data_IF_824883846722
#
_entry.id   IF_824883846722
#
_cell.length_a   1.000
_cell.length_b   1.000
_cell.length_c   1.000
_cell.angle_alpha   90.00
_cell.angle_beta   90.00
_cell.angle_gamma   90.00
#
_symmetry.space_group_name_H-M   'P 1'
#
loop_
_entity.id
_entity.type
_entity.pdbx_description
1 polymer ?
#
# COMPACT_ATOMS: atom_id res chain seq x y z
N UNK A 1 -16.42 -17.13 -14.91
CA UNK A 1 -16.91 -17.64 -13.33
C UNK A 1 -16.66 -16.17 -13.01
N UNK A 2 -17.67 -15.38 -12.25
CA UNK A 2 -17.06 -14.12 -11.33
C UNK A 2 -16.70 -14.73 -10.20
N UNK A 3 -15.36 -13.66 -9.94
CA UNK A 3 -15.25 -13.97 -8.35
C UNK A 3 -15.35 -12.74 -7.51
N UNK A 4 -15.71 -12.53 -6.48
CA UNK A 4 -16.09 -11.45 -5.34
C UNK A 4 -15.18 -11.07 -4.51
N UNK A 5 -14.49 -10.12 -4.20
CA UNK A 5 -13.39 -9.95 -3.25
C UNK A 5 -14.77 -9.52 -2.50
N UNK A 6 -14.23 -9.90 -1.34
CA UNK A 6 -14.72 -9.28 -0.06
C UNK A 6 -13.99 -8.36 0.63
N UNK A 7 -14.08 -7.44 1.76
CA UNK A 7 -13.30 -6.42 2.33
C UNK A 7 -12.73 -7.24 3.43
N UNK A 8 -13.29 -8.55 3.75
CA UNK A 8 -12.19 -8.96 4.69
C UNK A 8 -12.09 -10.71 4.49
N UNK A 9 -12.19 -10.54 3.28
CA UNK A 9 -11.86 -12.53 2.95
C UNK A 9 -10.67 -11.81 1.90
N UNK A 10 -9.33 -11.94 2.43
CA UNK A 10 -8.26 -11.94 1.65
C UNK A 10 -8.02 -13.07 0.76
N UNK A 11 -8.39 -14.35 0.56
CA UNK A 11 -8.41 -15.49 -0.30
C UNK A 11 -8.50 -15.17 -1.26
N UNK A 12 -9.15 -14.42 -1.97
CA UNK A 12 -9.95 -14.21 -3.41
C UNK A 12 -9.60 -12.64 -3.65
N UNK A 13 -8.21 -11.49 -3.51
CA UNK A 13 -8.47 -10.43 -4.03
C UNK A 13 -8.11 -10.56 -5.51
N UNK A 14 -8.15 -9.57 -6.30
CA UNK A 14 -8.05 -8.63 -7.57
C UNK A 14 -6.31 -8.92 -7.52
N UNK A 15 -5.50 -8.51 -6.65
CA UNK A 15 -4.47 -8.35 -6.39
C UNK A 15 -3.87 -10.17 -6.71
N UNK A 16 -4.86 -10.89 -5.82
CA UNK A 16 -4.09 -11.83 -5.62
C UNK A 16 -4.54 -12.89 -7.71
N UNK A 17 -5.26 -13.08 -7.92
CA UNK A 17 -5.88 -12.85 -9.69
C UNK A 17 -5.29 -12.77 -10.38
N UNK A 18 -4.61 -11.32 -10.14
CA UNK A 18 -3.58 -10.35 -10.97
C UNK A 18 -1.66 -11.04 -10.77
N UNK A 19 -1.55 -11.52 -9.69
CA UNK A 19 -0.62 -12.15 -9.14
C UNK A 19 -0.24 -13.68 -9.88
N UNK A 20 -1.25 -14.60 -9.72
CA UNK A 20 -1.52 -15.79 -10.31
C UNK A 20 -1.12 -15.94 -11.96
N UNK A 21 -2.13 -14.55 -12.52
CA UNK A 21 -1.58 -14.60 -14.06
C UNK A 21 -1.01 -14.64 -14.40
N UNK A 22 0.30 -13.47 -13.97
CA UNK A 22 1.17 -13.12 -14.29
C UNK A 22 2.34 -13.85 -14.09
N UNK A 23 2.34 -15.17 -13.45
CA UNK A 23 3.32 -16.09 -13.09
C UNK A 23 3.37 -17.24 -14.69
N UNK A 24 4.76 -16.95 -15.27
CA UNK A 24 5.21 -17.40 -16.17
C UNK A 24 4.66 -16.65 -17.40
N UNK A 25 4.07 -15.73 -17.83
CA UNK A 25 3.52 -14.47 -18.39
C UNK A 25 4.63 -14.20 -19.22
N UNK A 26 4.95 -14.15 -20.54
CA UNK A 26 5.70 -13.64 -21.51
C UNK A 26 5.62 -12.27 -21.61
N UNK A 27 4.53 -11.87 -21.75
CA UNK A 27 4.49 -10.49 -21.43
C UNK A 27 3.23 -9.86 -20.98
N UNK A 28 2.69 -8.73 -20.45
CA UNK A 28 1.40 -8.22 -20.07
C UNK A 28 1.09 -6.58 -20.10
N UNK A 29 -0.09 -6.65 -19.56
CA UNK A 29 0.38 -4.96 -19.89
C UNK A 29 -1.50 -4.57 -18.95
N UNK A 30 -2.22 -3.47 -18.57
CA UNK A 30 -3.26 -3.05 -17.71
C UNK A 30 -3.96 -1.74 -18.48
N UNK A 31 -4.79 -1.38 -18.18
CA UNK A 31 -5.53 -0.12 -18.08
C UNK A 31 -6.46 0.21 -17.08
N UNK A 32 -5.88 1.28 -16.51
CA UNK A 32 -6.97 1.30 -15.05
C UNK A 32 -7.23 2.37 -15.10
N UNK A 33 -9.05 2.47 -14.78
CA UNK A 33 -9.14 4.22 -15.07
C UNK A 33 -8.31 5.18 -13.67
N UNK A 34 -7.97 4.42 -12.54
CA UNK A 34 -7.10 5.03 -11.88
C UNK A 34 -6.46 4.44 -10.95
N UNK A 35 -4.99 5.16 -10.38
CA UNK A 35 -3.76 4.65 -9.46
C UNK A 35 -3.96 5.32 -7.98
N UNK A 36 -3.17 4.84 -7.51
CA UNK A 36 -2.86 5.63 -6.22
C UNK A 36 -1.31 5.27 -5.92
N UNK A 37 -0.34 5.98 -5.10
CA UNK A 37 0.86 5.35 -4.82
C UNK A 37 1.07 3.92 -4.28
N UNK A 38 -0.33 4.07 -3.25
CA UNK A 38 -0.77 2.25 -2.92
C UNK A 38 -0.94 1.77 -3.77
N UNK A 39 -1.81 1.81 -4.68
CA UNK A 39 -2.01 0.93 -5.36
C UNK A 39 -1.17 0.31 -6.56
N UNK A 40 -0.48 1.54 -7.17
CA UNK A 40 0.58 0.95 -7.85
C UNK A 40 2.18 0.15 -7.23
N UNK A 41 2.31 0.52 -5.76
CA UNK A 41 3.19 -0.13 -4.75
C UNK A 41 3.06 -1.20 -4.53
N UNK A 42 1.37 -1.05 -4.29
CA UNK A 42 1.19 -2.72 -4.01
C UNK A 42 1.37 -3.79 -5.45
N UNK A 43 0.56 -3.41 -6.34
CA UNK A 43 1.06 -4.25 -7.51
C UNK A 43 2.38 -4.88 -8.11
N UNK A 44 2.94 -3.66 -7.85
CA UNK A 44 4.59 -3.80 -8.29
C UNK A 44 5.50 -4.12 -7.70
N UNK A 45 5.06 -4.33 -6.52
CA UNK A 45 5.95 -5.14 -5.18
C UNK A 45 5.14 -6.05 -5.41
N UNK A 46 4.65 -7.21 -6.10
CA UNK A 46 4.09 -8.26 -5.88
C UNK A 46 4.87 -9.29 -6.05
N UNK A 47 5.65 -10.67 -5.47
CA UNK A 47 6.63 -10.96 -6.44
C UNK A 47 6.41 -11.72 -7.84
N UNK A 48 5.16 -11.91 -8.26
CA UNK A 48 5.24 -12.71 -9.85
C UNK A 48 4.96 -11.30 -10.45
N UNK A 49 4.70 -10.21 -10.07
CA UNK A 49 4.96 -9.15 -11.14
C UNK A 49 5.95 -8.34 -10.94
N UNK A 50 7.24 -8.56 -9.95
CA UNK A 50 8.05 -8.19 -10.44
C UNK A 50 9.13 -9.07 -11.06
N UNK A 51 9.02 -10.55 -11.00
CA UNK A 51 9.64 -11.46 -11.46
C UNK A 51 9.17 -11.51 -13.08
N UNK A 52 7.75 -10.94 -13.54
CA UNK A 52 7.70 -10.50 -15.11
C UNK A 52 8.44 -9.18 -15.14
N UNK A 53 8.36 -8.59 -14.46
CA UNK A 53 9.09 -7.39 -14.75
C UNK A 53 10.68 -7.20 -15.21
N UNK A 54 11.21 -7.89 -14.43
CA UNK A 54 12.82 -8.64 -14.75
C UNK A 54 13.55 -8.59 -16.21
N UNK A 55 11.89 -9.56 -16.88
CA UNK A 55 12.47 -10.28 -18.15
C UNK A 55 11.68 -10.17 -19.24
N UNK A 56 10.27 -9.04 -19.28
CA UNK A 56 9.44 -9.06 -19.71
C UNK A 56 8.74 -8.17 -19.73
N UNK A 57 8.14 -7.27 -20.98
CA UNK A 57 7.66 -6.03 -20.76
C UNK A 57 6.15 -6.38 -20.27
N UNK A 58 5.96 -4.99 -19.34
CA UNK A 58 4.64 -4.85 -19.56
C UNK A 58 4.13 -2.98 -19.73
N UNK A 59 3.11 -3.02 -20.13
CA UNK A 59 2.37 -2.37 -20.52
C UNK A 59 1.43 -1.52 -19.56
N UNK A 60 1.21 -0.42 -18.84
CA UNK A 60 0.01 0.34 -18.37
C UNK A 60 -0.46 1.95 -18.54
N UNK A 61 -1.84 1.63 -18.71
CA UNK A 61 -2.26 2.84 -19.15
C UNK A 61 -3.09 3.15 -17.09
N UNK A 62 -2.75 4.51 -17.22
CA UNK A 62 -3.78 5.12 -16.45
C UNK A 62 -4.39 6.75 -16.65
N UNK A 63 -5.53 6.38 -16.36
CA UNK A 63 -6.19 7.72 -16.51
C UNK A 63 -6.32 8.98 -15.47
N UNK A 64 -6.41 9.62 -15.61
CA UNK A 64 -6.43 11.37 -15.19
C UNK A 64 -7.65 12.05 -14.56
N UNK A 65 -8.38 11.42 -14.45
CA UNK A 65 -10.26 12.15 -14.69
C UNK A 65 -10.37 12.12 -13.21
N UNK A 66 -9.96 11.34 -12.45
CA UNK A 66 -9.98 11.82 -10.46
C UNK A 66 -9.42 11.07 -9.65
N UNK A 67 -8.93 10.12 -9.67
CA UNK A 67 -8.41 9.86 -8.70
C UNK A 67 -6.52 9.87 -8.48
N UNK A 68 -6.43 9.36 -9.74
CA UNK A 68 -4.54 9.63 -10.14
C UNK A 68 -3.97 11.14 -9.88
N UNK A 69 -3.49 11.25 -8.44
CA UNK A 69 -2.93 12.43 -7.97
C UNK A 69 -1.24 12.47 -8.83
N UNK A 70 -1.05 13.70 -8.51
CA UNK A 70 0.59 14.01 -8.36
C UNK A 70 1.70 13.13 -8.07
N UNK A 71 1.26 12.28 -6.46
CA UNK A 71 1.72 11.42 -5.74
C UNK A 71 1.99 10.42 -6.23
N UNK A 72 0.74 9.58 -7.55
CA UNK A 72 0.52 8.62 -7.75
C UNK A 72 1.17 8.34 -8.72
N UNK A 73 1.48 9.83 -9.80
CA UNK A 73 2.45 9.88 -11.14
C UNK A 73 3.59 9.97 -10.51
N UNK A 74 4.56 10.55 -9.81
CA UNK A 74 5.51 10.28 -9.26
C UNK A 74 5.99 8.79 -8.98
N UNK A 75 5.29 8.18 -8.43
CA UNK A 75 5.43 6.39 -8.17
C UNK A 75 5.47 6.08 -9.45
N UNK A 76 4.73 5.91 -10.06
CA UNK A 76 4.72 5.25 -11.44
C UNK A 76 5.95 5.61 -12.20
N UNK A 77 6.40 7.29 -12.35
CA UNK A 77 7.33 7.74 -12.65
C UNK A 77 8.99 6.72 -11.69
N UNK A 78 8.90 6.92 -10.86
CA UNK A 78 10.00 6.21 -9.84
C UNK A 78 9.76 4.20 -10.30
N UNK A 79 9.18 4.00 -10.07
CA UNK A 79 8.56 2.47 -10.67
C UNK A 79 8.87 2.09 -12.34
N UNK A 80 9.05 3.05 -13.16
CA UNK A 80 9.00 3.02 -14.46
C UNK A 80 10.63 3.09 -14.45
N UNK A 81 11.28 3.98 -13.90
CA UNK A 81 12.61 3.95 -13.87
C UNK A 81 13.66 2.69 -12.98
N UNK A 82 13.07 2.31 -12.61
CA UNK A 82 13.25 0.91 -11.70
C UNK A 82 13.28 -0.09 -12.27
N UNK A 83 12.07 -0.12 -13.28
CA UNK A 83 12.13 -1.54 -14.09
C UNK A 83 11.89 -1.19 -15.38
N UNK A 84 13.31 -1.16 -15.92
CA UNK A 84 13.19 -0.96 -17.44
C UNK A 84 12.51 -1.52 -18.46
N UNK A 85 11.70 -2.75 -18.06
CA UNK A 85 10.36 -3.60 -19.29
C UNK A 85 9.11 -2.66 -18.29
N UNK A 86 9.22 -1.98 -17.36
CA UNK A 86 7.83 -1.26 -17.46
C UNK A 86 7.36 -0.23 -18.10
N UNK A 87 6.78 -0.23 -18.63
CA UNK A 87 5.99 1.32 -19.93
C UNK A 87 4.83 2.17 -18.98
N UNK A 88 5.02 2.63 -18.65
CA UNK A 88 3.55 3.92 -18.25
C UNK A 88 3.38 4.81 -18.65
N UNK A 89 2.10 5.05 -19.13
CA UNK A 89 1.81 6.27 -19.85
C UNK A 89 0.32 6.23 -19.03
N UNK A 90 -0.12 7.77 -19.34
CA UNK A 90 -1.32 8.33 -18.59
C UNK A 90 -2.14 8.84 -19.64
N UNK A 91 -3.21 8.76 -19.40
CA UNK A 91 -4.64 8.75 -20.77
C UNK A 91 -5.19 9.79 -20.32
N UNK A 92 -4.72 11.62 -20.62
CA UNK A 92 -5.87 12.83 -20.51
C UNK A 92 -6.77 12.40 -21.73
N UNK A 93 -7.92 12.22 -20.66
CA UNK A 93 -9.27 12.45 -21.53
C UNK A 93 -9.85 13.52 -22.16
N UNK A 94 -9.66 13.82 -23.24
CA UNK A 94 -10.61 14.71 -23.58
C UNK A 94 -11.92 15.03 -24.06
N UNK A 95 -12.45 14.27 -23.11
CA UNK A 95 -13.93 14.56 -23.24
C UNK A 95 -14.38 14.48 -21.78
N UNK A 96 -16.30 14.86 -21.60
CA UNK A 96 -16.42 15.25 -20.20
C UNK A 96 -17.36 13.41 -19.47
N UNK A 97 -16.82 12.59 -20.42
CA UNK A 97 -17.17 11.42 -19.75
C UNK A 97 -16.29 10.96 -19.02
N UNK A 98 -16.38 9.74 -18.28
CA UNK A 98 -14.88 9.35 -17.30
C UNK A 98 -14.51 8.25 -18.28
N UNK A 99 -13.09 8.01 -18.10
CA UNK A 99 -12.51 6.99 -18.63
C UNK A 99 -12.49 5.75 -17.24
N UNK A 100 -12.96 5.53 -17.29
CA UNK A 100 -13.45 3.91 -16.64
C UNK A 100 -13.04 2.51 -17.08
N UNK A 101 -12.45 2.42 -17.92
CA UNK A 101 -11.64 1.00 -18.13
C UNK A 101 -10.73 0.46 -17.38
N UNK A 102 -11.28 -0.92 -16.83
CA UNK A 102 -10.56 -2.08 -15.63
C UNK A 102 -9.89 -2.83 -16.08
N UNK A 103 -9.38 -3.42 -16.84
CA UNK A 103 -8.75 -4.85 -16.58
C UNK A 103 -7.14 -4.76 -17.38
N UNK A 104 -6.58 -6.13 -17.20
CA UNK A 104 -5.31 -6.81 -16.79
C UNK A 104 -5.12 -7.52 -18.07
N UNK A 105 -3.90 -7.71 -19.12
CA UNK A 105 -3.86 -8.91 -19.74
C UNK A 105 -2.17 -9.67 -19.75
N UNK A 106 -2.11 -10.73 -19.63
CA UNK A 106 -1.30 -11.30 -19.39
C UNK A 106 -0.80 -12.44 -20.57
N UNK A 107 -0.19 -12.71 -21.28
CA UNK A 107 0.22 -13.57 -22.79
C UNK A 107 1.44 -14.36 -22.13
N UNK A 108 0.74 -15.74 -22.29
CA UNK A 108 1.66 -16.90 -21.99
C UNK A 108 1.71 -17.98 -23.22
N UNK A 109 2.91 -18.83 -22.94
CA UNK A 109 3.12 -19.38 -24.48
C UNK A 109 2.15 -19.94 -25.05
N UNK A 110 0.74 -20.24 -24.84
CA UNK A 110 0.14 -21.08 -24.97
C UNK A 110 -1.52 -20.66 -24.98
N UNK A 111 -1.51 -19.06 -23.85
CA UNK A 111 -3.08 -18.69 -24.21
C UNK A 111 -2.32 -17.12 -23.61
N UNK A 112 -3.63 -16.25 -23.64
CA UNK A 112 -3.49 -15.10 -23.14
C UNK A 112 -4.67 -14.82 -22.05
N UNK A 113 -4.34 -14.67 -20.83
CA UNK A 113 -5.40 -14.69 -19.80
C UNK A 113 -5.69 -12.99 -19.57
N UNK A 114 -7.26 -12.58 -19.68
CA UNK A 114 -7.56 -11.46 -19.34
C UNK A 114 -8.50 -11.30 -17.81
N UNK A 115 -8.35 -10.28 -17.19
CA UNK A 115 -8.74 -10.00 -16.05
C UNK A 115 -9.69 -8.51 -16.11
N UNK A 116 -11.06 -8.83 -16.19
CA UNK A 116 -11.78 -7.52 -16.33
C UNK A 116 -13.10 -7.49 -14.81
N UNK A 117 -12.60 -6.46 -14.32
CA UNK A 117 -13.49 -6.21 -13.39
C UNK A 117 -13.71 -4.66 -12.69
N UNK A 118 -14.24 -4.69 -11.68
CA UNK A 118 -14.65 -3.48 -11.32
C UNK A 118 -13.62 -2.71 -10.17
N UNK A 119 -12.36 -3.35 -9.47
CA UNK A 119 -11.45 -2.90 -9.39
C UNK A 119 -9.98 -2.11 -9.90
N UNK A 120 -9.71 -1.23 -9.32
CA UNK A 120 -9.12 -0.11 -9.91
C UNK A 120 -7.04 -0.17 -9.21
N UNK A 121 -6.52 0.26 -10.15
CA UNK A 121 -5.10 -0.02 -9.38
C UNK A 121 -4.50 1.05 -7.89
N UNK A 122 -5.60 0.60 -7.35
CA UNK A 122 -5.77 1.53 -5.51
C UNK A 122 -5.89 0.44 -4.69
N UNK A 123 -5.60 0.79 -3.38
CA UNK A 123 -5.33 -0.10 -2.03
C UNK A 123 -6.94 -0.58 -2.22
N UNK A 124 -8.40 0.43 -2.53
CA UNK A 124 -9.37 -0.87 -2.46
C UNK A 124 -9.82 -1.43 -3.50
N UNK A 125 -9.07 -1.06 -4.11
CA UNK A 125 -9.52 -2.00 -5.93
C UNK A 125 -8.80 -3.11 -5.59
N UNK A 126 -7.58 -2.72 -5.34
CA UNK A 126 -6.90 -4.12 -5.35
C UNK A 126 -7.33 -5.59 -4.25
N UNK A 127 -7.37 -5.26 -2.74
CA UNK A 127 -7.22 -5.63 -1.63
C UNK A 127 -8.69 -5.78 -0.82
N UNK A 128 -9.55 -4.56 -0.54
CA UNK A 128 -10.38 -4.58 0.22
C UNK A 128 -11.72 -4.05 0.14
N UNK A 129 -11.82 -3.25 -1.28
CA UNK A 129 -13.33 -2.73 -1.46
C UNK A 129 -14.15 -4.44 -2.06
N UNK A 130 -15.32 -4.16 -2.06
CA UNK A 130 -16.30 -5.33 -2.56
C UNK A 130 -15.74 -5.26 -3.95
N UNK A 131 -15.49 -6.06 -4.93
CA UNK A 131 -14.99 -5.89 -6.00
C UNK A 131 -15.50 -7.58 -6.73
N UNK A 132 -15.77 -7.02 -7.96
CA UNK A 132 -16.43 -8.14 -9.49
C UNK A 132 -15.21 -8.43 -9.73
N UNK A 133 -14.81 -9.56 -10.34
CA UNK A 133 -14.12 -9.56 -11.15
C UNK A 133 -14.20 -11.39 -11.91
N UNK A 134 -13.41 -11.30 -13.23
CA UNK A 134 -13.26 -12.33 -13.76
C UNK A 134 -12.08 -12.98 -14.41
N UNK A 135 -11.15 -13.81 -14.34
CA UNK A 135 -10.21 -13.89 -15.26
C UNK A 135 -10.70 -15.04 -16.06
N UNK A 136 -10.28 -14.94 -17.71
CA UNK A 136 -10.56 -15.74 -18.51
C UNK A 136 -9.36 -15.87 -19.46
N UNK A 137 -8.88 -17.03 -19.60
CA UNK A 137 -7.90 -17.89 -20.64
C UNK A 137 -8.50 -17.77 -21.52
N UNK A 138 -7.79 -17.06 -23.04
CA UNK A 138 -7.94 -17.28 -24.66
C UNK A 138 -7.09 -17.66 -24.89
N UNK A 139 -7.33 -18.55 -26.53
CA UNK A 139 -6.08 -19.06 -27.46
C UNK A 139 -6.89 -18.61 -28.60
N UNK A 140 -6.09 -18.61 -29.91
CA UNK A 140 -6.27 -18.78 -30.81
C UNK A 140 -6.92 -17.64 -31.57
N UNK A 141 -8.40 -17.73 -32.13
CA UNK A 141 -9.04 -17.06 -32.75
C UNK A 141 -9.43 -15.68 -31.71
N UNK A 142 -10.10 -16.48 -30.56
CA UNK A 142 -9.97 -14.91 -29.41
C UNK A 142 -9.20 -14.68 -28.87
N UNK A 143 -7.55 -14.97 -28.93
CA UNK A 143 -6.67 -14.53 -28.50
C UNK A 143 -6.52 -13.39 -29.60
N UNK A 144 -6.39 -13.57 -30.46
CA UNK A 144 -5.83 -12.85 -31.94
C UNK A 144 -6.97 -11.43 -31.82
N UNK A 145 -8.28 -11.97 -31.85
CA UNK A 145 -9.10 -10.62 -31.37
C UNK A 145 -9.20 -10.17 -30.61
N UNK A 146 -8.89 -10.06 -29.65
CA UNK A 146 -8.80 -9.36 -27.95
C UNK A 146 -7.29 -8.79 -28.11
N UNK A 147 -6.69 -9.45 -28.22
CA UNK A 147 -5.04 -8.48 -28.41
C UNK A 147 -5.44 -7.25 -29.67
N UNK A 148 -6.02 -7.78 -30.73
CA UNK A 148 -5.99 -6.94 -32.09
C UNK A 148 -7.23 -5.48 -31.32
N UNK A 149 -8.61 -5.92 -30.43
CA UNK A 149 -9.05 -5.02 -29.91
C UNK A 149 -8.46 -3.95 -29.20
N UNK A 150 -7.13 -4.52 -27.62
CA UNK A 150 -6.48 -3.76 -27.16
C UNK A 150 -5.39 -3.16 -28.39
N UNK A 151 -4.88 -3.25 -28.92
CA UNK A 151 -4.29 -2.72 -29.59
C UNK A 151 -4.81 -1.47 -30.66
N UNK A 152 -5.90 -1.91 -31.40
CA UNK A 152 -7.06 -0.78 -31.52
C UNK A 152 -7.51 0.60 -30.84
N UNK A 153 -7.80 -0.23 -29.80
CA UNK A 153 -8.04 0.95 -28.99
C UNK A 153 -6.82 1.71 -28.23
N UNK A 154 -5.46 1.59 -28.14
CA UNK A 154 -4.39 2.84 -28.21
C UNK A 154 -3.76 3.33 -29.32
N UNK A 155 -4.04 2.52 -30.85
CA UNK A 155 -4.34 3.41 -31.71
C UNK A 155 -5.03 4.42 -31.93
N UNK A 156 -6.65 4.58 -31.55
CA UNK A 156 -7.69 5.24 -31.42
C UNK A 156 -7.41 6.52 -30.39
N UNK A 157 -6.37 6.20 -29.39
CA UNK A 157 -6.09 6.98 -28.00
C UNK A 157 -4.80 7.43 -28.29
N UNK A 158 -4.25 7.34 -29.57
CA UNK A 158 -2.58 7.51 -29.18
C UNK A 158 -2.63 9.08 -29.28
N UNK A 159 -3.27 9.86 -29.76
CA UNK A 159 -2.94 11.17 -29.23
C UNK A 159 -3.15 12.12 -27.96
N UNK A 160 -3.73 10.83 -27.03
CA UNK A 160 -4.63 11.29 -25.49
C UNK A 160 -3.65 10.34 -24.64
N UNK A 161 -2.58 9.26 -25.05
CA UNK A 161 -1.92 8.75 -24.13
C UNK A 161 -0.63 9.73 -24.26
N UNK A 162 -0.11 10.14 -23.00
CA UNK A 162 0.97 10.52 -22.95
C UNK A 162 2.14 10.34 -21.71
N UNK A 163 3.10 10.58 -22.03
CA UNK A 163 4.11 10.27 -20.85
C UNK A 163 4.00 10.48 -19.93
N UNK A 164 4.09 10.19 -18.00
CA UNK A 164 4.07 10.80 -17.16
C UNK A 164 4.44 12.09 -16.95
N UNK A 165 5.71 13.08 -17.67
CA UNK A 165 5.87 13.75 -17.40
C UNK A 165 5.56 15.47 -18.35
N UNK A 166 4.66 14.84 -19.28
CA UNK A 166 3.49 15.36 -20.19
C UNK A 166 2.62 16.63 -19.12
N UNK A 167 3.41 18.19 -19.54
CA UNK A 167 2.50 18.86 -18.60
C UNK A 167 1.20 18.58 -18.70
N UNK A 168 0.13 18.27 -19.47
CA UNK A 168 -0.91 18.33 -19.38
C UNK A 168 -1.50 17.35 -18.64
N UNK A 169 -0.85 16.23 -18.42
CA UNK A 169 -1.15 15.11 -17.52
C UNK A 169 -0.84 15.38 -16.11
N UNK A 170 0.37 16.31 -16.15
CA UNK A 170 0.50 16.78 -14.55
C UNK A 170 -0.64 17.96 -14.40
N UNK A 171 -1.15 18.48 -15.25
CA UNK A 171 -1.84 19.80 -15.02
C UNK A 171 -3.46 19.29 -14.39
N UNK A 172 -3.84 18.04 -15.12
CA UNK A 172 -4.99 17.41 -14.74
C UNK A 172 -4.84 16.95 -13.77
N UNK A 173 -3.93 15.87 -13.21
CA UNK A 173 -3.51 15.27 -11.63
C UNK A 173 -3.34 16.41 -10.85
N UNK A 174 -3.31 17.28 -10.69
CA UNK A 174 -2.88 18.81 -9.65
C UNK A 174 -4.34 18.68 -9.20
N UNK A 175 -5.39 18.70 -10.01
CA UNK A 175 -6.44 18.59 -9.16
C UNK A 175 -7.28 17.69 -8.31
N UNK A 176 -6.37 16.73 -8.57
CA UNK A 176 -6.60 15.06 -7.82
C UNK A 176 -6.67 15.34 -6.73
N UNK A 177 -7.32 14.31 -5.76
CA UNK A 177 -6.94 14.47 -4.25
C UNK A 177 -6.22 12.71 -3.78
N UNK A 178 -5.92 12.10 -4.61
CA UNK A 178 -5.76 10.51 -4.71
C UNK A 178 -6.82 9.87 -3.91
N UNK A 179 -7.95 10.52 -3.70
CA UNK A 179 -8.88 9.81 -3.13
C UNK A 179 -10.17 9.28 -3.19
N UNK A 180 -10.24 7.57 -3.32
CA UNK A 180 -11.44 6.67 -3.55
C UNK A 180 -12.58 7.21 -2.86
N UNK A 181 -12.35 7.42 -1.39
CA UNK A 181 -13.24 8.40 -0.42
C UNK A 181 -14.45 9.67 -1.15
N UNK A 182 -13.18 10.67 -1.12
CA UNK A 182 -13.95 11.78 -2.30
C UNK A 182 -15.28 11.25 -3.06
N UNK A 183 -14.89 10.23 -4.15
CA UNK A 183 -15.63 10.26 -4.90
C UNK A 183 -17.53 9.11 -4.41
N UNK A 184 -16.72 8.24 -3.56
CA UNK A 184 -18.01 7.92 -2.71
C UNK A 184 -18.70 8.85 -2.04
N UNK A 185 -18.01 10.12 -1.07
CA UNK A 185 -18.30 11.12 -0.36
C UNK A 185 -19.06 12.01 -1.37
N UNK A 186 -18.75 12.04 -2.13
CA UNK A 186 -19.17 13.25 -3.33
C UNK A 186 -20.63 13.10 -3.63
N UNK A 187 -20.78 11.50 -4.29
CA UNK A 187 -22.30 10.47 -3.98
C UNK A 187 -22.75 10.60 -2.80
N UNK A 188 -22.20 10.91 -1.59
CA UNK A 188 -22.96 10.76 -0.24
C UNK A 188 -22.68 11.74 0.58
N UNK A 189 -22.90 13.11 0.55
CA UNK A 189 -23.45 14.54 1.17
C UNK A 189 -22.44 15.33 0.81
N UNK A 190 -23.08 16.64 0.58
CA UNK A 190 -23.27 17.94 1.20
C UNK A 190 -22.53 17.47 2.87
N UNK A 191 -21.68 18.53 3.35
CA UNK A 191 -20.74 18.80 4.46
C UNK A 191 -19.96 18.02 5.21
N UNK A 192 -19.14 19.38 5.36
CA UNK A 192 -17.94 19.22 5.97
C UNK A 192 -16.34 18.18 6.07
N UNK A 193 -15.30 19.28 5.21
CA UNK A 193 -14.08 19.25 4.95
C UNK A 193 -13.19 19.43 6.44
N UNK A 194 -13.21 18.32 6.80
CA UNK A 194 -11.76 18.06 7.95
C UNK A 194 -10.70 16.78 7.48
N UNK A 195 -9.64 16.74 7.37
CA UNK A 195 -9.27 15.88 6.70
C UNK A 195 -8.84 14.31 8.00
N UNK A 196 -8.92 13.20 7.49
CA UNK A 196 -9.01 11.93 8.19
C UNK A 196 -7.44 11.92 9.28
N UNK A 197 -7.67 12.40 10.46
CA UNK A 197 -6.79 12.00 11.25
C UNK A 197 -5.81 10.42 11.32
N UNK A 198 -4.85 10.50 11.37
CA UNK A 198 -4.08 8.94 11.75
C UNK A 198 -5.14 8.25 12.65
N UNK A 199 -4.76 9.47 13.79
CA UNK A 199 -5.19 8.77 15.03
C UNK A 199 -6.36 9.60 15.61
N UNK A 200 -7.45 8.60 15.72
CA UNK A 200 -8.86 8.31 16.07
C UNK A 200 -8.85 7.97 17.40
N UNK A 201 -9.56 8.85 17.95
CA UNK A 201 -9.87 8.16 19.34
C UNK A 201 -9.70 7.07 19.84
N UNK A 202 -10.41 6.18 19.22
CA UNK A 202 -10.80 4.46 18.88
C UNK A 202 -9.35 3.79 18.41
N UNK A 203 -8.54 4.31 18.06
CA UNK A 203 -7.41 3.44 16.98
C UNK A 203 -6.85 2.63 17.93
N UNK A 204 -6.60 1.48 17.60
CA UNK A 204 -5.59 0.66 17.92
C UNK A 204 -4.43 0.97 18.07
N UNK A 205 -3.90 1.01 18.99
CA UNK A 205 -2.08 1.01 19.38
C UNK A 205 -1.68 -0.02 19.76
N UNK A 206 -0.38 -0.17 19.55
CA UNK A 206 0.44 -0.91 20.07
C UNK A 206 1.86 0.06 20.03
N UNK A 207 2.69 -0.01 21.52
CA UNK A 207 3.55 0.40 21.52
C UNK A 207 5.06 -0.59 22.09
N UNK A 208 6.26 -0.58 21.35
CA UNK A 208 7.10 -1.61 21.90
C UNK A 208 8.16 -0.74 22.08
N UNK A 209 9.23 -1.28 22.85
CA UNK A 209 10.70 -1.46 22.94
C UNK A 209 11.42 -1.83 22.13
N UNK A 210 12.87 -1.48 21.54
CA UNK A 210 13.14 -2.33 20.51
C UNK A 210 14.58 -2.63 21.36
N UNK A 211 15.11 -4.13 21.14
CA UNK A 211 15.62 -4.48 21.86
C UNK A 211 17.22 -4.30 20.98
N UNK A 212 18.54 -4.00 21.41
CA UNK A 212 19.76 -4.11 20.70
C UNK A 212 20.11 -5.48 20.29
N UNK A 213 19.45 -5.98 18.82
CA UNK A 213 19.94 -7.23 18.32
C UNK A 213 21.08 -7.08 17.44
N UNK A 214 22.22 -6.42 17.91
CA UNK A 214 23.50 -6.33 17.20
C UNK A 214 22.56 -5.42 15.73
N UNK A 215 23.23 -5.80 14.67
CA UNK A 215 23.66 -5.39 13.70
C UNK A 215 22.00 -5.70 13.30
N UNK A 216 20.88 -6.18 13.80
CA UNK A 216 19.53 -6.45 12.96
C UNK A 216 18.73 -6.37 14.20
N UNK A 217 19.25 -4.97 14.72
CA UNK A 217 17.73 -4.02 15.17
C UNK A 217 16.66 -3.50 14.54
N UNK A 218 16.91 -3.00 13.47
CA UNK A 218 15.47 -2.48 12.58
C UNK A 218 14.53 -4.09 12.34
N UNK A 219 14.91 -5.43 12.37
CA UNK A 219 13.72 -6.14 12.36
C UNK A 219 13.29 -6.04 14.09
N UNK A 220 12.08 -5.19 13.97
CA UNK A 220 11.52 -5.22 15.32
C UNK A 220 10.47 -6.92 15.58
N UNK A 221 10.78 -7.26 17.01
CA UNK A 221 10.46 -8.74 17.33
C UNK A 221 9.08 -8.45 17.86
N UNK A 222 7.88 -8.76 17.56
CA UNK A 222 6.71 -9.18 17.86
C UNK A 222 6.66 -10.68 18.64
N UNK A 223 5.80 -10.95 19.44
CA UNK A 223 5.34 -11.67 20.22
C UNK A 223 3.95 -12.46 20.04
N UNK A 224 3.62 -13.63 19.28
CA UNK A 224 2.53 -14.20 18.84
C UNK A 224 1.50 -13.79 19.07
N UNK A 225 1.01 -13.37 20.39
CA UNK A 225 -0.65 -12.59 20.58
C UNK A 225 -0.36 -11.16 20.29
N UNK A 226 0.70 -10.48 20.05
CA UNK A 226 0.53 -8.81 19.47
C UNK A 226 0.70 -9.39 17.74
N UNK A 227 1.39 -10.13 17.68
CA UNK A 227 1.09 -10.72 15.94
C UNK A 227 0.10 -11.06 15.05
N UNK A 228 -0.86 -12.24 16.19
CA UNK A 228 -2.11 -12.32 15.79
C UNK A 228 -3.23 -11.15 15.90
N UNK A 229 -3.15 -10.63 16.97
CA UNK A 229 -4.31 -9.98 17.83
C UNK A 229 -4.39 -8.38 16.88
N UNK A 230 -3.23 -7.90 16.64
CA UNK A 230 -2.96 -6.51 16.65
C UNK A 230 -2.72 -6.71 15.04
N UNK A 231 -1.43 -7.03 14.81
CA UNK A 231 -1.40 -6.78 12.77
C UNK A 231 -2.00 -7.91 12.28
N UNK A 232 -3.16 -8.36 12.63
CA UNK A 232 -3.97 -9.62 12.18
C UNK A 232 -2.85 -10.78 11.29
N UNK A 233 -2.24 -11.08 11.80
CA UNK A 233 -1.10 -11.96 11.07
C UNK A 233 -1.29 -13.55 11.76
N UNK A 234 -1.54 -14.47 11.14
CA UNK A 234 -2.10 -15.60 11.77
C UNK A 234 -0.33 -16.45 11.98
N UNK A 235 0.32 -16.86 13.23
CA UNK A 235 1.12 -17.33 13.21
C UNK A 235 1.71 -18.55 12.67
N UNK A 236 0.98 -19.12 11.29
CA UNK A 236 1.57 -20.13 10.08
C UNK A 236 2.02 -19.71 9.01
N UNK A 237 1.18 -18.39 8.93
CA UNK A 237 1.24 -17.44 7.50
C UNK A 237 2.24 -16.13 7.43
N UNK A 238 3.35 -16.26 6.52
CA UNK A 238 3.31 -14.77 6.11
C UNK A 238 2.33 -14.06 5.62
N UNK A 239 2.47 -12.69 5.52
CA UNK A 239 1.54 -11.55 5.07
C UNK A 239 2.37 -10.37 4.52
N UNK A 240 1.92 -9.91 4.14
CA UNK A 240 2.50 -8.90 3.16
C UNK A 240 1.43 -7.71 4.09
N UNK A 241 2.50 -6.73 4.78
CA UNK A 241 1.57 -5.77 4.97
C UNK A 241 2.02 -4.18 4.57
N UNK A 242 1.60 -3.25 4.76
CA UNK A 242 1.43 -1.84 4.37
C UNK A 242 2.23 -1.15 5.49
N UNK A 243 3.13 -0.48 5.62
CA UNK A 243 4.26 0.39 7.02
C UNK A 243 4.21 1.70 5.90
N UNK A 244 3.92 2.56 6.80
CA UNK A 244 4.46 4.25 6.09
C UNK A 244 4.72 4.76 7.83
N UNK A 245 5.88 5.01 7.80
CA UNK A 245 6.55 6.18 9.00
C UNK A 245 6.23 7.68 9.05
N UNK A 246 5.23 7.82 10.25
CA UNK A 246 5.11 9.50 10.41
C UNK A 246 6.40 10.23 11.11
N UNK A 247 7.35 11.04 10.20
CA UNK A 247 8.01 11.18 10.20
C UNK A 247 8.47 12.40 11.38
N UNK A 248 9.31 13.10 12.07
CA UNK A 248 9.75 14.41 13.10
C UNK A 248 8.41 15.63 12.79
N UNK A 249 8.81 15.97 11.70
CA UNK A 249 7.86 16.79 11.32
C UNK A 249 6.09 16.70 11.05
N UNK A 250 5.62 15.44 12.02
CA UNK A 250 4.67 14.82 11.70
C UNK A 250 3.72 14.75 10.07
N UNK A 251 4.89 14.75 9.21
CA UNK A 251 4.18 14.42 7.84
C UNK A 251 4.82 12.54 7.61
N UNK A 252 3.48 12.10 6.75
CA UNK A 252 3.69 10.78 6.08
C UNK A 252 5.34 10.67 5.42
N UNK A 253 5.73 9.17 5.82
CA UNK A 253 6.30 8.97 4.64
C UNK A 253 6.36 8.33 3.80
N UNK A 254 7.17 7.44 2.75
CA UNK A 254 6.70 6.79 2.15
C UNK A 254 6.07 5.27 2.37
N UNK A 255 5.54 4.73 1.43
CA UNK A 255 4.75 3.70 1.72
C UNK A 255 5.52 2.53 1.57
N UNK A 256 5.89 1.61 2.66
CA UNK A 256 6.63 0.38 2.70
C UNK A 256 5.63 -1.00 2.65
N UNK A 257 6.04 -1.82 1.61
CA UNK A 257 5.26 -3.20 1.45
C UNK A 257 6.21 -4.02 3.21
N UNK A 258 5.90 -4.58 3.48
CA UNK A 258 6.35 -5.26 4.50
C UNK A 258 6.15 -6.93 4.55
N UNK A 259 6.39 -7.66 4.31
CA UNK A 259 6.53 -9.09 4.47
C UNK A 259 6.86 -9.52 5.81
N UNK A 260 5.91 -10.41 6.25
CA UNK A 260 6.07 -10.80 8.24
C UNK A 260 6.70 -11.71 8.08
N UNK A 261 7.22 -11.94 8.75
CA UNK A 261 8.32 -12.89 9.17
C UNK A 261 8.14 -13.93 10.05
N UNK A 262 8.05 -15.62 9.61
CA UNK A 262 7.34 -16.35 10.18
C UNK A 262 8.43 -17.78 10.39
N UNK A 263 9.15 -17.63 11.54
CA UNK A 263 10.24 -18.97 12.21
C UNK A 263 9.61 -19.97 12.77
N UNK A 264 10.07 -20.86 12.95
CA UNK A 264 10.02 -21.99 13.76
C UNK A 264 10.35 -22.09 15.24
N UNK A 265 11.00 -20.94 15.51
CA UNK A 265 10.97 -20.36 16.69
C UNK A 265 10.06 -19.46 17.47
N UNK A 266 8.88 -19.22 16.61
CA UNK A 266 7.93 -18.18 17.15
C UNK A 266 8.37 -16.98 17.50
N UNK A 267 9.23 -16.34 16.70
CA UNK A 267 9.87 -14.92 16.51
C UNK A 267 9.35 -14.58 15.50
N UNK A 268 8.19 -13.80 15.61
CA UNK A 268 7.72 -13.17 14.47
C UNK A 268 8.26 -11.42 14.50
N UNK A 269 8.52 -10.95 13.20
CA UNK A 269 9.19 -9.56 12.98
C UNK A 269 8.74 -9.12 11.88
N UNK A 270 8.80 -7.78 11.75
CA UNK A 270 8.99 -6.85 10.94
C UNK A 270 9.86 -6.15 10.48
N UNK A 271 10.96 -5.59 9.57
CA UNK A 271 11.51 -4.36 9.50
C UNK A 271 11.05 -3.57 9.19
N UNK A 272 11.58 -2.50 9.80
CA UNK A 272 11.07 -0.70 9.98
C UNK A 272 12.06 -0.40 9.07
N UNK A 273 12.05 0.57 7.72
CA UNK A 273 13.10 1.03 7.05
C UNK A 273 13.50 2.13 7.72
N UNK A 274 12.57 2.88 8.86
CA UNK A 274 13.05 3.91 9.85
C UNK A 274 14.23 3.92 10.46
N UNK A 275 14.88 2.32 10.67
CA UNK A 275 15.55 2.07 11.49
C UNK A 275 16.61 1.61 10.64
N UNK A 276 16.65 1.29 9.16
CA UNK A 276 18.02 1.24 8.12
C UNK A 276 18.93 2.04 8.18
N UNK A 277 20.41 1.64 8.61
CA UNK A 277 21.55 2.60 8.52
C UNK A 277 21.72 3.20 9.77
N UNK A 278 21.07 3.28 10.85
CA UNK A 278 20.67 3.53 12.07
C UNK A 278 21.71 3.29 12.78
N UNK A 279 22.84 3.25 13.90
CA UNK A 279 23.59 2.96 14.71
C UNK A 279 22.31 3.05 16.23
N UNK A 280 22.06 1.26 16.63
CA UNK A 280 22.01 1.21 17.92
C UNK A 280 22.35 2.37 18.88
N UNK A 281 21.21 2.87 19.68
CA UNK A 281 21.56 4.51 20.47
C UNK A 281 22.64 3.69 21.92
N UNK A 282 23.61 4.34 22.14
CA UNK A 282 24.33 4.19 23.39
C UNK A 282 23.58 3.79 24.86
N UNK A 283 22.71 4.49 24.57
CA UNK A 283 22.34 4.46 26.34
C UNK A 283 20.52 4.69 25.51
N UNK A 284 19.83 4.05 26.47
CA UNK A 284 18.20 3.63 26.30
C UNK A 284 17.85 2.95 25.13
N UNK A 285 16.46 2.66 24.90
CA UNK A 285 16.28 1.92 23.95
C UNK A 285 14.94 2.60 22.75
N UNK A 286 15.26 2.39 21.20
CA UNK A 286 14.39 3.10 20.79
C UNK A 286 12.75 2.47 21.09
N UNK A 287 11.84 2.93 20.96
CA UNK A 287 10.63 2.93 21.38
C UNK A 287 9.93 2.88 19.88
N UNK A 288 9.17 1.85 18.97
CA UNK A 288 8.23 1.95 18.38
C UNK A 288 6.70 1.76 18.57
N UNK A 289 6.06 2.88 18.00
CA UNK A 289 4.53 2.89 18.05
C UNK A 289 3.87 3.39 16.98
N UNK A 290 2.59 1.92 16.86
CA UNK A 290 2.15 1.87 15.69
C UNK A 290 0.53 1.54 16.37
N UNK A 291 -0.05 2.10 15.13
CA UNK A 291 -1.71 2.28 14.79
C UNK A 291 -1.78 1.84 13.83
N UNK A 292 -2.60 1.01 14.10
CA UNK A 292 -3.46 0.23 13.00
C UNK A 292 -4.82 0.67 12.50
N UNK A 293 -4.28 1.28 11.24
CA UNK A 293 -5.67 1.83 10.08
C UNK A 293 -6.40 1.10 10.02
N UNK A 294 -5.99 -0.15 9.10
CA UNK A 294 -7.02 -1.56 8.93
C UNK A 294 -6.27 -2.87 9.08
N UNK A 295 -6.58 -3.77 8.57
CA UNK A 295 -6.48 -5.06 8.52
C UNK A 295 -4.70 -5.22 8.24
N UNK A 296 -4.54 -4.75 7.20
CA UNK A 296 -2.84 -4.54 6.35
C UNK A 296 -2.67 -3.42 5.83
N UNK A 297 -2.71 -2.51 6.87
CA UNK A 297 -2.39 -0.58 7.01
C UNK A 297 -2.16 -0.84 8.44
N UNK A 298 -0.23 -0.31 8.39
CA UNK A 298 0.15 0.43 9.83
C UNK A 298 0.65 1.68 9.26
N UNK A 299 -0.07 2.56 10.58
CA UNK A 299 0.81 3.65 10.28
C UNK A 299 2.10 3.55 11.55
N UNK A 300 3.57 4.44 11.32
CA UNK A 300 3.79 4.29 12.65
C UNK A 300 4.74 5.34 12.88
N UNK A 301 5.55 5.12 14.51
CA UNK A 301 6.63 6.34 14.56
C UNK A 301 8.00 5.30 14.91
N UNK A 302 9.11 5.77 14.72
CA UNK A 302 9.83 5.00 15.59
C UNK A 302 10.94 6.43 16.21
N UNK A 303 10.88 6.36 17.52
CA UNK A 303 11.47 7.09 18.46
C UNK A 303 12.67 6.78 19.52
N UNK A 304 13.54 7.49 18.83
CA UNK A 304 14.90 7.72 19.47
C UNK A 304 15.52 8.11 20.61
N UNK A 305 15.87 7.45 21.57
CA UNK A 305 16.43 8.13 22.81
C UNK A 305 16.52 9.92 22.85
N UNK A 306 17.48 10.37 21.70
CA UNK A 306 17.67 11.91 21.56
C UNK A 306 16.51 12.31 21.51
N UNK A 307 15.45 11.86 21.03
CA UNK A 307 14.42 12.96 21.04
C UNK A 307 13.20 12.72 22.38
N UNK A 308 12.89 14.43 22.31
CA UNK A 308 12.53 15.56 23.77
C UNK A 308 11.06 14.01 23.99
N UNK A 309 9.79 13.84 22.88
CA UNK A 309 8.88 12.93 23.38
C UNK A 309 9.15 11.11 23.73
N UNK A 310 10.42 10.73 23.61
CA UNK A 310 11.17 9.34 24.08
C UNK A 310 10.36 9.47 25.39
N UNK A 311 10.82 10.76 26.66
CA UNK A 311 10.80 10.91 28.03
C UNK A 311 9.68 10.52 28.11
N UNK A 312 8.48 10.88 27.40
CA UNK A 312 7.17 10.65 27.49
C UNK A 312 6.65 9.60 27.40
N UNK A 313 7.34 8.60 26.29
CA UNK A 313 6.63 7.23 25.91
C UNK A 313 7.36 6.00 26.60
N UNK A 314 8.71 6.66 27.63
CA UNK A 314 9.16 5.79 28.59
C UNK A 314 8.39 5.71 29.90
N UNK A 315 7.92 6.84 30.17
CA UNK A 315 7.36 7.24 31.68
C UNK A 315 5.77 6.59 31.33
N UNK A 316 5.13 6.58 30.20
CA UNK A 316 4.28 5.78 29.88
C UNK A 316 4.37 4.19 30.09
N UNK A 317 5.25 3.61 29.33
CA UNK A 317 5.43 2.23 29.21
C UNK A 317 6.11 1.92 31.18
N UNK A 318 6.95 2.43 31.38
CA UNK A 318 7.26 2.32 33.19
C UNK A 318 5.43 2.35 33.73
N UNK A 319 4.38 3.30 33.49
CA UNK A 319 3.72 3.06 34.48
C UNK A 319 2.91 2.02 34.05
N UNK A 320 2.87 1.12 32.78
CA UNK A 320 1.66 0.97 32.01
C UNK A 320 1.89 -0.54 31.51
N UNK A 321 2.91 -1.17 31.37
CA UNK A 321 3.90 -2.11 31.35
C UNK A 321 4.04 -2.95 32.31
N UNK A 322 4.42 -4.30 31.81
CA UNK A 322 4.65 -5.52 33.05
C UNK A 322 6.17 -4.73 33.58
N UNK A 323 6.33 -4.63 34.87
CA UNK A 323 7.40 -4.06 35.45
C UNK A 323 8.57 -5.28 35.63
N UNK A 324 8.85 -5.72 34.47
CA UNK A 324 9.76 -6.87 34.58
C UNK A 324 11.17 -6.56 33.47
N UNK A 325 12.27 -6.36 34.73
CA UNK A 325 13.57 -6.13 33.83
C UNK A 325 14.32 -6.94 32.43
N UNK A 326 14.13 -7.71 32.43
CA UNK A 326 14.44 -9.11 31.70
C UNK A 326 13.59 -9.12 30.21
N UNK A 327 12.59 -7.88 30.51
CA UNK A 327 11.55 -8.11 29.46
C UNK A 327 11.44 -6.33 28.41
N UNK A 328 11.33 -6.75 26.71
CA UNK A 328 10.78 -5.60 26.69
C UNK A 328 9.58 -5.44 26.85
N UNK A 329 9.55 -3.85 27.46
CA UNK A 329 8.53 -3.40 27.39
C UNK A 329 7.11 -3.46 26.40
N UNK A 330 5.92 -3.49 26.77
CA UNK A 330 5.07 -3.75 25.48
C UNK A 330 3.34 -3.26 25.81
N UNK A 331 2.83 -2.32 25.12
CA UNK A 331 1.70 -2.22 25.45
C UNK A 331 0.66 -1.47 24.68
N UNK A 332 -0.57 -2.11 25.08
CA UNK A 332 -1.76 -2.04 23.85
C UNK A 332 -2.55 -0.47 24.73
N UNK A 333 -3.02 -0.03 23.20
CA UNK A 333 -4.11 1.24 23.94
C UNK A 333 -4.56 1.98 22.87
N UNK A 334 -5.71 2.76 23.55
CA UNK A 334 -6.33 3.41 22.10
C UNK A 334 -5.81 4.93 21.97
N UNK A 335 -6.60 5.49 20.70
CA UNK A 335 -5.55 7.06 20.40
C UNK A 335 -6.24 7.73 21.40
N UNK A 336 -6.98 7.49 21.98
CA UNK A 336 -7.60 8.73 22.96
C UNK A 336 -6.41 8.47 24.37
N UNK A 337 -6.06 7.19 24.63
CA UNK A 337 -5.03 7.29 25.42
C UNK A 337 -3.58 7.68 25.43
N UNK A 338 -3.75 7.21 24.18
CA UNK A 338 -2.55 7.54 23.67
C UNK A 338 -2.21 9.18 23.34
N UNK A 339 -2.96 10.16 23.58
CA UNK A 339 -2.84 11.30 23.26
C UNK A 339 -2.96 11.94 24.54
N UNK A 340 -3.74 11.19 25.52
CA UNK A 340 -3.18 11.86 27.27
C UNK A 340 -2.23 11.68 27.58
N UNK A 341 -1.32 10.40 27.38
CA UNK A 341 -0.46 10.27 27.92
C UNK A 341 0.92 11.04 26.80
N UNK A 342 0.99 11.09 25.81
CA UNK A 342 1.86 11.48 24.91
C UNK A 342 1.69 12.44 24.16
N UNK A 343 1.14 13.88 24.14
CA UNK A 343 0.50 14.83 23.23
C UNK A 343 1.47 15.24 22.03
N UNK A 344 2.81 15.26 22.96
CA UNK A 344 3.82 15.52 21.81
C UNK A 344 4.14 14.45 20.71
N UNK A 345 3.54 13.52 20.56
CA UNK A 345 3.96 12.83 19.48
C UNK A 345 3.51 13.16 18.34
N UNK A 346 4.18 13.27 17.15
CA UNK A 346 3.84 13.68 16.19
C UNK A 346 3.04 12.84 14.79
N UNK A 347 2.86 11.66 15.70
CA UNK A 347 1.84 10.53 14.62
C UNK A 347 0.50 11.19 15.43
N UNK A 348 0.62 11.60 16.35
CA UNK A 348 -1.00 12.51 16.97
C UNK A 348 -1.70 13.44 15.99
N UNK A 349 -0.43 14.18 14.99
CA UNK A 349 -0.78 15.55 14.17
C UNK A 349 -0.87 15.07 12.56
N UNK A 350 -0.38 13.82 12.71
CA UNK A 350 -0.36 12.94 11.01
C UNK A 350 -1.86 12.67 10.54
N UNK A 351 -2.23 13.55 9.19
CA UNK A 351 -3.45 12.74 8.53
C UNK A 351 -2.93 11.92 7.80
N UNK A 352 -3.87 11.33 7.69
CA UNK A 352 -3.57 10.55 6.41
C UNK A 352 -3.67 10.92 4.79
N UNK A 353 -3.23 10.89 4.06
CA UNK A 353 -3.12 10.98 2.70
C UNK A 353 -4.58 10.82 2.36
N UNK A 354 -5.47 11.82 2.14
CA UNK A 354 -7.16 11.78 1.56
C UNK A 354 -7.09 10.62 0.68
N UNK A 355 -7.34 9.09 0.58
CA UNK A 355 -7.18 8.05 0.61
C UNK A 355 -8.20 7.49 -0.41
#
# INVERSE_FOLDING_TARGET
>A
MFTFQHGSDQSETLLRALSLEARGAVSGGGVFAWTTTYGATAFFSDPEIAQLLKLRTFRLIVGTDAITDVAAIRKLQQLSADHPHLQVEALVNPTSSLFHPKFAWFQHVTHTSLIVGSGNLTRGGLLSNWEAFTAIRIQNEDEATALGQISQFFQNQAANIRNLDDPDVLARVANNSGSERRLKHEAARVVSAEPDKVVSDSASVFITEIPKSGNRWSQVNINRASFESFFGVQAVHSRQLLFQQVLASGELGDAESRKSVVVKSQNYRFELSAARGLEYPPTGRPIAVFVKIDNDQIVYSLVMPSQSVHSELDAYLNATGPNRIDRMRKVRCTGIELRRAIPSLPLLQATLPDA
#
